data_IF_097002161577
#
_entry.id   IF_097002161577
#
_cell.length_a   1.000
_cell.length_b   1.000
_cell.length_c   1.000
_cell.angle_alpha   90.00
_cell.angle_beta   90.00
_cell.angle_gamma   90.00
#
_symmetry.space_group_name_H-M   'P 1'
#
loop_
_entity.id
_entity.type
_entity.pdbx_description
1 polymer ?
#
# COMPACT_ATOMS: atom_id res chain seq x y z
N UNK A 1 7.30 4.86 28.65
CA UNK A 1 6.62 6.09 28.61
C UNK A 1 7.34 6.41 27.18
N UNK A 2 6.17 6.69 26.10
CA UNK A 2 6.16 7.14 25.06
C UNK A 2 6.62 8.51 24.83
N UNK A 3 7.71 8.36 24.34
CA UNK A 3 8.57 10.07 23.90
C UNK A 3 7.56 10.44 23.50
N UNK A 4 7.26 11.82 23.59
CA UNK A 4 6.41 12.73 22.72
C UNK A 4 6.36 12.56 21.52
N UNK A 5 7.36 13.05 20.61
CA UNK A 5 7.44 12.33 19.23
C UNK A 5 6.95 11.56 18.58
N UNK A 6 6.57 10.34 19.54
CA UNK A 6 6.30 9.27 18.72
C UNK A 6 4.39 9.28 18.86
N UNK A 7 3.89 10.31 19.58
CA UNK A 7 2.20 10.75 19.43
C UNK A 7 2.09 11.66 18.41
N UNK A 8 2.95 12.05 18.23
CA UNK A 8 2.72 13.53 17.39
C UNK A 8 2.73 12.72 15.84
N UNK A 9 3.87 11.33 15.34
CA UNK A 9 3.71 10.52 14.85
C UNK A 9 2.70 9.98 14.32
N UNK A 10 1.90 9.34 15.18
CA UNK A 10 0.82 8.65 15.56
C UNK A 10 -0.11 9.44 14.88
N UNK A 11 -0.65 9.95 15.63
CA UNK A 11 -1.99 11.24 15.63
C UNK A 11 -1.82 12.12 13.51
N UNK A 12 -0.72 12.14 13.11
CA UNK A 12 -0.05 12.71 11.84
C UNK A 12 -0.81 11.04 11.20
N UNK A 13 -0.44 10.05 11.15
CA UNK A 13 -0.62 9.01 10.31
C UNK A 13 -2.07 8.66 10.84
N UNK A 14 -2.69 8.83 12.06
CA UNK A 14 -4.05 8.45 11.92
C UNK A 14 -4.52 9.48 11.16
N UNK A 15 -4.80 10.54 11.46
CA UNK A 15 -5.30 11.82 10.25
C UNK A 15 -5.13 11.76 8.87
N UNK A 16 -4.09 11.37 8.16
CA UNK A 16 -4.11 11.02 6.97
C UNK A 16 -4.71 9.46 6.55
N UNK A 17 -4.45 8.50 7.32
CA UNK A 17 -5.34 7.72 6.85
C UNK A 17 -7.01 7.71 7.38
N UNK A 18 -7.71 8.91 7.89
CA UNK A 18 -9.18 9.50 7.83
C UNK A 18 -9.55 9.71 6.69
N UNK A 19 -8.30 10.94 6.38
CA UNK A 19 -8.43 11.89 4.88
C UNK A 19 -8.56 11.00 4.17
N UNK A 20 -7.87 9.93 3.83
CA UNK A 20 -7.36 9.38 2.75
C UNK A 20 -8.47 8.24 2.26
N UNK A 21 -8.70 7.51 3.32
CA UNK A 21 -9.96 6.65 3.27
C UNK A 21 -11.12 7.06 3.53
N UNK A 22 -11.57 8.35 3.88
CA UNK A 22 -12.89 9.18 3.67
C UNK A 22 -12.61 9.61 2.32
N UNK A 23 -11.88 10.09 1.80
CA UNK A 23 -11.44 10.57 0.00
C UNK A 23 -11.80 9.04 -0.52
N UNK A 24 -11.57 8.12 -0.46
CA UNK A 24 -11.43 6.99 -0.97
C UNK A 24 -13.20 6.62 -1.59
N UNK A 25 -13.59 6.68 0.34
CA UNK A 25 -15.30 6.26 0.08
C UNK A 25 -16.28 7.35 -0.07
N UNK A 26 -15.59 8.86 0.11
CA UNK A 26 -16.49 9.54 -0.75
C UNK A 26 -16.35 9.54 -2.39
N UNK A 27 -15.52 9.38 -2.77
CA UNK A 27 -15.17 9.17 -4.30
C UNK A 27 -15.63 7.98 -4.76
N UNK A 28 -15.83 7.01 -4.16
CA UNK A 28 -16.62 5.62 -4.28
C UNK A 28 -18.05 5.61 -4.35
N UNK A 29 -18.59 6.13 -3.16
CA UNK A 29 -20.08 7.13 -3.72
C UNK A 29 -20.56 7.32 -4.61
N UNK A 30 -19.23 8.81 -4.82
CA UNK A 30 -20.18 9.28 -5.68
C UNK A 30 -20.38 8.67 -7.07
N UNK A 31 -18.61 7.42 -7.57
CA UNK A 31 -18.93 7.15 -8.20
C UNK A 31 -20.16 6.49 -8.68
N UNK A 32 -20.32 5.37 -7.59
CA UNK A 32 -21.78 4.61 -7.30
C UNK A 32 -23.01 5.44 -7.81
N UNK A 33 -23.23 6.58 -7.12
CA UNK A 33 -23.97 7.58 -7.28
C UNK A 33 -24.25 7.85 -8.90
N UNK A 34 -23.39 7.89 -9.79
CA UNK A 34 -23.71 8.56 -11.29
C UNK A 34 -23.55 7.16 -11.85
N UNK A 35 -23.17 6.06 -11.90
CA UNK A 35 -23.22 4.75 -12.27
C UNK A 35 -24.94 4.43 -12.36
N UNK A 36 -25.60 4.68 -10.86
CA UNK A 36 -27.15 4.46 -10.60
C UNK A 36 -28.01 5.06 -11.04
N UNK A 37 -27.99 6.32 -11.70
CA UNK A 37 -28.99 6.98 -12.25
C UNK A 37 -29.28 6.59 -13.74
N UNK A 38 -30.57 6.22 -13.54
CA UNK A 38 -31.42 5.54 -14.87
C UNK A 38 -31.59 6.16 -16.13
N UNK A 39 -31.29 7.68 -15.88
CA UNK A 39 -31.74 8.32 -17.17
C UNK A 39 -30.80 9.36 -17.75
N UNK A 40 -29.30 9.79 -16.97
CA UNK A 40 -28.17 10.28 -17.63
C UNK A 40 -27.77 9.79 -18.32
N UNK A 41 -27.74 10.09 -19.79
CA UNK A 41 -27.07 9.96 -21.00
C UNK A 41 -25.81 10.76 -20.76
N UNK A 42 -24.84 9.46 -20.34
CA UNK A 42 -23.41 9.74 -19.74
C UNK A 42 -22.45 10.51 -21.19
N UNK A 43 -22.05 11.53 -20.87
CA UNK A 43 -21.83 12.51 -22.08
C UNK A 43 -19.99 11.29 -22.19
N UNK A 44 -20.17 11.21 -23.33
CA UNK A 44 -18.53 11.18 -23.58
C UNK A 44 -17.58 11.40 -22.46
N UNK A 45 -17.17 13.42 -22.52
CA UNK A 45 -16.89 13.49 -21.81
C UNK A 45 -16.49 13.32 -20.13
N UNK A 46 -17.89 13.32 -19.46
CA UNK A 46 -17.99 13.04 -18.29
C UNK A 46 -17.52 10.97 -18.38
N UNK A 47 -17.69 10.30 -19.19
CA UNK A 47 -16.95 8.63 -19.24
C UNK A 47 -15.25 8.71 -18.83
N UNK A 48 -15.23 9.69 -19.68
CA UNK A 48 -13.88 9.73 -19.94
C UNK A 48 -13.00 10.45 -18.71
N UNK A 49 -13.67 11.31 -18.12
CA UNK A 49 -13.30 11.98 -16.75
C UNK A 49 -13.13 11.11 -15.51
N UNK A 50 -14.26 10.18 -15.30
CA UNK A 50 -14.47 8.71 -14.38
C UNK A 50 -13.23 8.08 -14.65
N UNK A 51 -13.00 7.81 -15.81
CA UNK A 51 -11.49 6.52 -16.22
C UNK A 51 -10.45 6.90 -15.76
N UNK A 52 -10.17 8.26 -16.20
CA UNK A 52 -8.83 9.07 -15.68
C UNK A 52 -8.97 9.04 -14.37
N UNK A 53 -9.65 9.87 -13.70
CA UNK A 53 -9.78 9.93 -12.09
C UNK A 53 -9.58 8.40 -11.51
N UNK A 54 -10.19 7.40 -11.80
CA UNK A 54 -10.07 5.77 -11.53
C UNK A 54 -8.41 5.21 -11.42
N UNK A 55 -7.69 5.86 -12.95
CA UNK A 55 -6.48 5.30 -12.98
C UNK A 55 -5.22 6.11 -12.04
N UNK A 56 -5.83 7.48 -11.87
CA UNK A 56 -5.02 8.37 -11.36
C UNK A 56 -4.88 7.84 -9.65
N UNK A 57 -6.52 7.40 -9.27
CA UNK A 57 -6.32 6.94 -7.67
C UNK A 57 -5.58 5.82 -7.43
N UNK A 58 -5.77 4.79 -9.08
CA UNK A 58 -5.53 3.49 -8.55
C UNK A 58 -3.73 3.75 -8.71
N UNK A 59 -3.29 4.68 -9.48
CA UNK A 59 -1.56 4.49 -9.66
C UNK A 59 -1.79 5.52 -8.14
N UNK A 60 -2.37 6.07 -7.42
CA UNK A 60 -1.78 6.60 -6.02
C UNK A 60 -1.87 5.58 -5.12
N UNK A 61 -2.37 4.96 -5.27
CA UNK A 61 -2.81 3.69 -4.31
C UNK A 61 -1.52 2.54 -4.65
N UNK A 62 -1.27 2.40 -5.79
CA UNK A 62 -0.39 1.38 -6.28
C UNK A 62 1.24 1.73 -6.13
N UNK A 63 1.41 2.48 -6.20
CA UNK A 63 3.30 3.36 -6.46
C UNK A 63 3.54 2.97 -4.88
N UNK A 64 2.82 3.87 -3.55
CA UNK A 64 3.34 3.40 -2.08
C UNK A 64 3.01 2.43 -1.96
N UNK A 65 1.89 0.77 -2.13
CA UNK A 65 2.53 -0.09 -1.96
C UNK A 65 3.60 -0.67 -2.85
N UNK A 66 4.17 -0.46 -3.97
CA UNK A 66 4.98 -0.99 -4.47
C UNK A 66 6.56 -0.95 -3.80
N UNK A 67 6.50 0.52 -3.32
CA UNK A 67 7.42 1.35 -2.74
C UNK A 67 8.16 0.13 -1.21
N UNK A 68 6.99 0.41 -0.64
CA UNK A 68 7.02 -0.56 0.70
C UNK A 68 7.16 -2.09 0.17
N UNK A 69 6.47 -2.35 -0.34
CA UNK A 69 6.79 -4.06 -1.29
C UNK A 69 8.46 -3.95 -1.21
N UNK A 70 8.82 -3.61 -2.31
CA UNK A 70 10.69 -3.00 -2.56
C UNK A 70 11.23 -2.55 -1.36
N UNK A 71 10.88 -2.13 -0.18
CA UNK A 71 11.71 -2.11 1.08
C UNK A 71 11.22 -3.63 1.86
N UNK A 72 10.03 -4.11 2.16
CA UNK A 72 10.01 -4.72 2.65
C UNK A 72 10.87 -5.98 2.08
N UNK A 73 11.14 -6.62 0.94
CA UNK A 73 11.77 -7.48 0.37
C UNK A 73 13.39 -6.98 0.64
N UNK A 74 13.73 -5.49 0.41
CA UNK A 74 15.31 -5.29 1.45
C UNK A 74 15.51 -5.36 2.26
N UNK A 75 14.70 -5.66 3.05
CA UNK A 75 14.41 -6.08 4.72
C UNK A 75 14.76 -7.83 4.14
N UNK A 76 14.14 -8.62 3.96
CA UNK A 76 14.08 -9.82 3.81
C UNK A 76 15.29 -10.37 3.00
N UNK A 77 15.85 -9.96 2.41
CA UNK A 77 17.29 -10.15 1.38
C UNK A 77 18.42 -10.01 2.88
N UNK A 78 18.05 -8.66 3.11
CA UNK A 78 19.36 -8.51 4.49
C UNK A 78 19.10 -9.41 5.41
N UNK A 79 17.99 -9.82 6.02
CA UNK A 79 18.30 -11.14 7.08
C UNK A 79 18.64 -12.35 6.42
N UNK A 80 18.51 -12.58 5.42
CA UNK A 80 19.07 -13.81 5.11
C UNK A 80 20.56 -13.69 4.75
N UNK A 81 20.72 -12.67 3.88
CA UNK A 81 22.66 -12.23 3.77
C UNK A 81 23.64 -12.43 5.38
N UNK A 82 22.69 -11.78 6.23
CA UNK A 82 23.03 -11.85 7.30
C UNK A 82 22.67 -12.97 8.64
N UNK A 83 22.03 -13.57 7.66
CA UNK A 83 21.82 -15.06 8.97
C UNK A 83 20.73 -14.45 10.42
N UNK A 84 20.49 -13.40 10.59
CA UNK A 84 20.13 -12.72 11.56
C UNK A 84 18.90 -11.71 11.64
N UNK A 85 17.97 -11.94 12.51
CA UNK A 85 16.72 -10.99 12.84
C UNK A 85 16.57 -10.32 14.10
N UNK A 86 16.70 -9.33 14.12
CA UNK A 86 16.58 -8.43 13.61
C UNK A 86 18.05 -8.07 12.67
N UNK A 87 18.06 -7.08 11.43
CA UNK A 87 18.84 -7.24 10.54
C UNK A 87 20.15 -6.04 11.31
N UNK A 88 21.80 -6.51 11.15
CA UNK A 88 22.12 -5.69 12.11
C UNK A 88 21.86 -3.80 11.32
N UNK A 89 22.40 -2.85 11.89
CA UNK A 89 22.49 -2.11 11.59
C UNK A 89 20.68 -0.71 11.62
N UNK A 90 19.80 -1.61 11.81
CA UNK A 90 18.55 -1.57 12.59
C UNK A 90 18.55 -0.98 14.05
N UNK A 91 17.83 0.00 14.09
CA UNK A 91 17.71 0.44 15.43
C UNK A 91 16.25 -0.21 15.98
N UNK A 92 16.41 -1.19 16.79
CA UNK A 92 16.07 -2.07 17.40
C UNK A 92 15.65 -2.25 18.88
N UNK A 93 15.28 -2.14 20.17
CA UNK A 93 15.24 -1.98 21.04
C UNK A 93 16.78 -3.31 22.01
N UNK A 94 17.05 -3.17 22.90
CA UNK A 94 18.50 -3.88 23.23
C UNK A 94 17.40 -5.17 23.92
N UNK A 95 16.31 -5.34 24.32
CA UNK A 95 15.28 -6.49 24.69
C UNK A 95 14.88 -7.01 23.56
N UNK A 96 15.19 -6.78 22.16
CA UNK A 96 14.62 -7.51 21.41
C UNK A 96 15.42 -9.01 20.97
N UNK A 97 14.65 -10.27 21.04
CA UNK A 97 15.52 -11.29 20.99
C UNK A 97 15.87 -11.48 19.43
N UNK A 98 17.56 -12.00 19.13
CA UNK A 98 17.74 -12.21 18.35
C UNK A 98 18.06 -13.49 17.93
N UNK A 99 17.49 -14.14 16.46
CA UNK A 99 17.23 -15.17 15.95
C UNK A 99 18.64 -15.05 15.31
N UNK A 100 19.12 -16.83 14.95
CA UNK A 100 20.23 -16.67 14.31
C UNK A 100 20.01 -18.22 13.24
N UNK A 101 20.90 -18.11 12.74
CA UNK A 101 20.55 -19.21 11.69
C UNK A 101 19.30 -19.65 10.58
N UNK A 102 19.34 -20.83 10.58
CA UNK A 102 18.49 -21.07 9.56
C UNK A 102 16.37 -19.89 9.83
N UNK A 103 16.45 -20.11 11.24
CA UNK A 103 15.58 -19.85 11.62
C UNK A 103 15.50 -18.35 10.64
N UNK A 104 16.25 -17.35 11.21
CA UNK A 104 16.64 -15.91 10.58
C UNK A 104 15.84 -16.18 8.91
N UNK A 105 16.67 -17.26 8.28
CA UNK A 105 16.40 -17.09 6.71
C UNK A 105 15.26 -17.46 6.53
N UNK A 106 14.38 -18.45 7.26
CA UNK A 106 12.86 -18.46 7.30
C UNK A 106 11.96 -17.72 6.97
N UNK A 107 12.36 -16.65 8.24
CA UNK A 107 11.73 -15.20 8.67
C UNK A 107 12.14 -14.34 7.32
N UNK A 108 13.18 -14.25 6.41
CA UNK A 108 13.99 -13.59 5.96
C UNK A 108 13.08 -13.99 4.34
N UNK A 109 12.95 -15.19 3.80
CA UNK A 109 12.30 -15.87 3.03
C UNK A 109 10.79 -15.26 3.14
N UNK A 110 10.30 -15.47 4.32
CA UNK A 110 8.60 -14.56 4.61
C UNK A 110 8.44 -13.17 4.44
N UNK A 111 9.42 -12.52 4.61
CA UNK A 111 9.41 -11.10 4.65
C UNK A 111 9.49 -10.71 3.42
N UNK A 112 10.58 -11.16 3.02
CA UNK A 112 10.41 -11.59 1.18
C UNK A 112 9.22 -11.77 0.49
N UNK A 113 8.65 -13.03 0.78
CA UNK A 113 7.49 -13.18 -0.03
C UNK A 113 6.47 -12.14 0.21
N UNK A 114 6.23 -11.33 1.34
CA UNK A 114 5.43 -10.75 1.78
C UNK A 114 5.32 -9.11 1.21
N UNK A 115 6.46 -8.83 1.05
CA UNK A 115 6.71 -7.92 -0.11
C UNK A 115 7.14 -7.78 -1.33
N UNK A 116 7.18 -8.92 -2.05
CA UNK A 116 6.58 -9.44 -3.40
C UNK A 116 4.98 -9.83 -3.52
N UNK A 117 4.12 -9.86 -2.68
CA UNK A 117 2.79 -9.82 -2.77
C UNK A 117 2.61 -8.41 -2.67
N UNK A 118 2.69 -7.47 -2.04
CA UNK A 118 2.55 -5.90 -2.42
C UNK A 118 3.01 -5.25 -3.21
N UNK A 119 4.56 -5.70 -3.57
CA UNK A 119 4.87 -5.08 -5.39
C UNK A 119 3.73 -5.50 -6.10
N UNK A 120 3.41 -6.86 -6.06
CA UNK A 120 2.20 -7.64 -7.48
C UNK A 120 0.82 -6.33 -7.08
N UNK A 121 0.55 -7.03 -5.70
CA UNK A 121 -0.61 -5.87 -5.52
C UNK A 121 -1.11 -4.41 -6.05
N UNK A 122 0.38 -3.99 -5.77
CA UNK A 122 0.85 -2.45 -6.30
C UNK A 122 0.53 -2.25 -7.97
N UNK A 123 1.38 -3.08 -8.49
CA UNK A 123 1.55 -3.07 -9.83
C UNK A 123 -0.15 -3.47 -10.43
N UNK A 124 -0.78 -4.28 -10.05
CA UNK A 124 -2.23 -4.86 -10.36
C UNK A 124 -3.11 -4.12 -10.07
N UNK A 125 -3.11 -2.70 -9.21
CA UNK A 125 -4.34 -2.02 -9.29
C UNK A 125 -4.46 -0.89 -10.50
N UNK A 126 -3.38 -0.45 -11.01
CA UNK A 126 -3.35 0.34 -12.03
C UNK A 126 -3.90 -0.43 -13.35
N UNK A 127 -3.42 -1.57 -13.35
CA UNK A 127 -3.99 -2.57 -14.61
C UNK A 127 -5.43 -2.69 -14.73
N UNK A 128 -5.92 -3.49 -13.38
CA UNK A 128 -7.13 -3.46 -13.10
C UNK A 128 -8.43 -1.99 -13.05
N UNK A 129 -7.36 -1.19 -12.47
CA UNK A 129 -8.26 0.15 -13.05
C UNK A 129 -8.42 0.69 -14.12
N UNK A 130 -7.59 0.59 -15.10
CA UNK A 130 -7.18 0.57 -16.55
C UNK A 130 -8.47 -0.59 -17.52
N UNK A 131 -8.39 -1.75 -16.95
CA UNK A 131 -9.42 -2.73 -17.35
C UNK A 131 -11.22 -2.29 -17.44
N UNK A 132 -11.19 -1.99 -15.96
CA UNK A 132 -12.34 -1.11 -15.67
C UNK A 132 -13.28 0.02 -16.22
N UNK A 133 -12.32 0.63 -16.54
CA UNK A 133 -12.59 1.95 -17.23
C UNK A 133 -12.40 1.95 -18.62
N UNK A 134 -12.20 0.32 -19.29
CA UNK A 134 -12.83 0.36 -20.62
C UNK A 134 -13.94 -0.53 -20.98
N UNK A 135 -14.59 -1.37 -19.97
CA UNK A 135 -15.41 -1.96 -19.38
C UNK A 135 -16.76 -0.97 -19.58
N UNK A 136 -16.87 0.25 -18.69
CA UNK A 136 -18.00 1.35 -18.64
C UNK A 136 -17.42 2.02 -19.83
#
# INVERSE_FOLDING_TARGET
>A
MMKSSNRLFLLVMLVTFLVFGGALVYFTMEYLSQVTKPDSKLTESTGHQIRMLLLVVTMLAGMPAVGMGAYVMYLGSRIRLTQRWPPAGMGFGAETPVMLGDRATLVGWGVTGLGFVLVVCGVTLPVVGWKFGNIV
#
